data_IF_584255465150
#
_entry.id   IF_584255465150
#
_cell.length_a   1.000
_cell.length_b   1.000
_cell.length_c   1.000
_cell.angle_alpha   90.00
_cell.angle_beta   90.00
_cell.angle_gamma   90.00
#
_symmetry.space_group_name_H-M   'P 1'
#
loop_
_entity.id
_entity.type
_entity.pdbx_description
1 polymer ?
#
# COMPACT_ATOMS: atom_id res chain seq x y z
N UNK A 1 12.25 10.61 -21.79
CA UNK A 1 12.33 11.85 -21.04
C UNK A 1 14.16 11.90 -20.16
N UNK A 2 14.48 12.99 -19.99
CA UNK A 2 15.94 13.27 -19.31
C UNK A 2 15.69 12.65 -17.65
N UNK A 3 16.23 12.29 -17.17
CA UNK A 3 16.69 11.88 -15.83
C UNK A 3 16.10 12.63 -14.51
N UNK A 4 16.40 13.84 -14.41
CA UNK A 4 16.02 15.18 -13.61
C UNK A 4 14.84 16.05 -14.13
N UNK A 5 14.55 15.66 -15.69
CA UNK A 5 13.06 16.24 -15.92
C UNK A 5 12.16 14.92 -15.15
N UNK A 6 11.97 14.05 -14.76
CA UNK A 6 11.36 12.74 -14.48
C UNK A 6 11.70 13.04 -12.64
N UNK A 7 12.18 13.25 -11.89
CA UNK A 7 12.00 13.28 -10.95
C UNK A 7 11.55 14.63 -10.81
N UNK A 8 11.57 15.92 -11.33
CA UNK A 8 10.97 16.88 -10.78
C UNK A 8 9.62 16.79 -11.01
N UNK A 9 9.24 16.40 -12.31
CA UNK A 9 7.48 15.91 -12.78
C UNK A 9 7.27 14.81 -11.51
N UNK A 10 7.90 14.11 -10.96
CA UNK A 10 7.22 13.21 -10.01
C UNK A 10 7.07 13.87 -9.11
N UNK A 11 7.80 14.34 -8.04
CA UNK A 11 8.01 15.41 -7.17
C UNK A 11 6.65 16.47 -7.08
N UNK A 12 6.75 17.43 -8.12
CA UNK A 12 5.71 18.19 -8.39
C UNK A 12 4.19 17.61 -8.25
N UNK A 13 4.25 16.43 -8.94
CA UNK A 13 3.02 15.60 -9.18
C UNK A 13 2.92 14.85 -7.78
N UNK A 14 2.88 14.55 -6.97
CA UNK A 14 2.76 14.08 -5.39
C UNK A 14 2.77 15.39 -4.67
N UNK A 15 3.69 16.24 -4.61
CA UNK A 15 3.53 17.88 -3.37
C UNK A 15 1.68 18.32 -4.41
N UNK A 16 1.37 18.29 -5.51
CA UNK A 16 0.20 18.77 -6.14
C UNK A 16 -1.25 17.90 -5.54
N UNK A 17 -0.83 16.11 -5.77
CA UNK A 17 -1.67 15.43 -5.11
C UNK A 17 -1.67 15.57 -3.85
N UNK A 18 -0.98 16.12 -2.69
CA UNK A 18 -0.93 16.20 -1.54
C UNK A 18 -1.56 17.96 -1.05
N UNK A 19 -1.46 18.60 -1.92
CA UNK A 19 -1.76 19.96 -1.59
C UNK A 19 -3.58 19.56 -2.07
N UNK A 20 -3.97 19.14 -3.61
CA UNK A 20 -5.61 18.49 -3.85
C UNK A 20 -6.05 17.65 -2.76
N UNK A 21 -5.58 16.84 -2.17
CA UNK A 21 -5.92 16.39 -0.88
C UNK A 21 -6.15 16.55 0.42
N UNK A 22 -5.81 17.45 0.49
CA UNK A 22 -5.74 18.22 1.52
C UNK A 22 -6.39 19.54 1.73
N UNK A 23 -6.69 20.01 0.67
CA UNK A 23 -7.34 21.21 0.47
C UNK A 23 -9.21 20.64 0.13
N UNK A 24 -9.32 19.89 -0.99
CA UNK A 24 -10.72 18.85 -1.41
C UNK A 24 -11.16 18.20 -0.68
N UNK A 25 -9.87 17.10 -0.24
CA UNK A 25 -10.94 16.16 0.56
C UNK A 25 -12.40 16.01 1.17
N UNK A 26 -12.43 16.45 1.84
CA UNK A 26 -13.45 16.93 3.33
C UNK A 26 -14.63 17.39 2.34
N UNK A 27 -14.06 18.55 1.96
CA UNK A 27 -15.24 18.86 0.36
C UNK A 27 -16.07 17.53 -0.15
N UNK A 28 -15.17 16.94 -0.97
CA UNK A 28 -15.73 15.82 -1.89
C UNK A 28 -16.34 15.16 -1.46
N UNK A 29 -15.70 14.65 0.14
CA UNK A 29 -16.14 13.56 0.40
C UNK A 29 -17.77 14.15 1.14
N UNK A 30 -17.98 15.05 2.12
CA UNK A 30 -19.01 15.67 2.37
C UNK A 30 -20.22 15.71 1.51
N UNK A 31 -19.79 16.22 0.23
CA UNK A 31 -20.99 16.49 -1.00
C UNK A 31 -21.48 15.54 -1.19
N UNK A 32 -20.39 14.48 -1.48
CA UNK A 32 -20.72 13.17 -1.96
C UNK A 32 -21.65 12.09 -1.04
N UNK A 33 -20.88 12.01 0.06
CA UNK A 33 -22.06 11.72 0.75
C UNK A 33 -23.34 11.87 1.24
N UNK A 34 -23.53 13.02 1.45
CA UNK A 34 -24.58 13.78 1.51
C UNK A 34 -25.63 13.58 0.15
N UNK A 35 -25.17 13.55 -0.58
CA UNK A 35 -25.53 13.57 -2.52
C UNK A 35 -26.23 11.76 -2.43
N UNK A 36 -25.61 10.85 -2.04
CA UNK A 36 -25.66 9.81 -2.03
C UNK A 36 -25.71 8.43 -0.52
N UNK A 37 -26.07 9.12 0.17
CA UNK A 37 -26.40 9.33 1.49
C UNK A 37 -25.63 7.82 2.60
N UNK A 38 -23.95 7.69 1.38
CA UNK A 38 -23.20 7.06 1.76
C UNK A 38 -22.01 7.29 2.35
N UNK A 39 -21.55 7.35 3.35
CA UNK A 39 -20.00 7.64 3.75
C UNK A 39 -18.98 6.55 3.11
N UNK A 40 -19.11 5.47 3.04
CA UNK A 40 -18.12 5.04 2.57
C UNK A 40 -18.16 5.07 0.50
N UNK A 41 -19.25 5.42 -0.25
CA UNK A 41 -19.03 6.32 -1.32
C UNK A 41 -18.65 7.93 -1.65
N UNK A 42 -18.75 8.27 -0.32
CA UNK A 42 -17.93 9.97 -0.28
C UNK A 42 -17.12 9.62 0.10
N UNK A 43 -16.26 8.68 0.83
CA UNK A 43 -14.56 8.72 0.95
C UNK A 43 -14.04 7.80 -0.69
N UNK A 44 -14.80 6.87 -0.90
CA UNK A 44 -14.56 6.45 -2.37
C UNK A 44 -14.37 7.25 -3.46
N UNK A 45 -14.95 8.35 -3.44
CA UNK A 45 -15.32 9.01 -4.48
C UNK A 45 -14.97 10.13 -4.65
N UNK A 46 -14.33 10.47 -3.35
CA UNK A 46 -13.14 11.61 -3.35
C UNK A 46 -11.90 11.26 -3.36
N UNK A 47 -11.72 10.22 -2.46
CA UNK A 47 -10.36 9.72 -3.08
C UNK A 47 -10.02 9.41 -4.31
N UNK A 48 -11.08 8.94 -5.24
CA UNK A 48 -10.88 8.88 -6.73
C UNK A 48 -10.65 10.00 -7.28
N UNK A 49 -11.09 11.14 -7.35
CA UNK A 49 -10.90 12.33 -7.47
C UNK A 49 -9.91 13.15 -7.09
N UNK A 50 -9.41 12.98 -5.88
CA UNK A 50 -7.86 13.08 -5.15
C UNK A 50 -7.01 13.24 -5.65
N UNK A 51 -6.82 12.19 -5.58
CA UNK A 51 -5.77 10.62 -6.26
C UNK A 51 -5.09 11.15 -7.90
N UNK A 52 -6.40 11.86 -8.79
CA UNK A 52 -6.18 12.28 -10.12
C UNK A 52 -4.89 12.62 -10.08
N UNK A 53 -4.30 13.76 -9.75
CA UNK A 53 -3.18 13.92 -10.09
C UNK A 53 -2.17 13.67 -10.32
N UNK A 54 -2.07 11.87 -9.10
CA UNK A 54 -0.95 11.23 -9.76
C UNK A 54 -1.26 10.13 -10.70
N UNK A 55 -2.27 10.21 -11.45
CA UNK A 55 -2.31 9.48 -12.66
C UNK A 55 -2.07 10.33 -13.67
N UNK A 56 -2.39 11.52 -13.49
CA UNK A 56 -1.86 12.59 -14.50
C UNK A 56 -0.56 12.56 -14.50
N UNK A 57 0.35 12.38 -13.48
CA UNK A 57 1.29 12.83 -13.29
C UNK A 57 2.18 11.60 -13.89
N UNK A 58 2.04 10.47 -13.72
CA UNK A 58 2.35 8.71 -14.51
C UNK A 58 1.96 9.24 -16.02
N UNK A 59 0.92 9.48 -16.79
CA UNK A 59 0.63 9.66 -17.88
C UNK A 59 1.64 10.76 -18.32
N UNK A 60 1.82 12.41 -17.86
CA UNK A 60 3.08 12.68 -18.11
C UNK A 60 4.32 12.03 -18.37
N UNK A 61 4.80 11.61 -17.01
CA UNK A 61 6.29 10.80 -17.11
C UNK A 61 6.62 9.50 -18.08
N UNK A 62 5.35 8.87 -18.42
CA UNK A 62 5.22 8.05 -19.37
C UNK A 62 4.61 8.06 -20.93
N UNK A 63 4.47 9.34 -20.99
CA UNK A 63 4.38 10.28 -22.32
C UNK A 63 2.87 9.17 -22.99
N UNK A 64 1.88 9.02 -21.93
CA UNK A 64 0.43 7.93 -22.55
C UNK A 64 0.11 7.96 -21.39
N UNK A 65 -1.14 7.58 -21.46
CA UNK A 65 -2.44 7.81 -20.54
C UNK A 65 -3.11 6.30 -20.52
N UNK A 66 -2.30 5.75 -21.72
CA UNK A 66 -3.04 4.25 -22.24
C UNK A 66 -1.96 3.32 -21.03
N UNK A 67 -1.28 3.59 -21.23
CA UNK A 67 -0.06 2.98 -19.89
C UNK A 67 -0.39 3.18 -18.34
N UNK A 68 -1.17 3.49 -18.09
CA UNK A 68 -1.40 4.16 -16.51
C UNK A 68 -1.52 3.34 -15.35
N UNK A 69 -2.80 2.55 -16.10
CA UNK A 69 -2.55 1.14 -15.43
C UNK A 69 -1.57 0.10 -15.32
N UNK A 70 -0.84 -0.33 -16.23
CA UNK A 70 0.61 -1.25 -16.81
C UNK A 70 1.34 -0.45 -15.27
N UNK A 71 1.95 0.89 -15.75
CA UNK A 71 3.05 1.51 -14.76
C UNK A 71 2.36 1.60 -13.30
N UNK A 72 0.97 1.68 -13.05
CA UNK A 72 0.49 1.32 -11.89
C UNK A 72 0.46 -0.07 -10.87
N UNK A 73 0.63 -1.18 -11.83
CA UNK A 73 0.75 -2.42 -11.95
C UNK A 73 -0.96 -2.65 -11.45
N UNK A 74 -1.86 -2.06 -12.06
CA UNK A 74 -2.99 -2.24 -11.72
C UNK A 74 -3.58 -3.60 -13.04
N UNK A 75 -2.87 -3.47 -14.12
CA UNK A 75 -2.95 -4.74 -14.67
C UNK A 75 -2.11 -5.85 -15.00
N UNK A 76 -2.01 -5.71 -13.53
CA UNK A 76 -1.64 -7.35 -13.00
C UNK A 76 -2.55 -8.45 -12.44
N UNK A 77 -2.13 -9.47 -12.54
CA UNK A 77 -3.42 -10.80 -12.46
C UNK A 77 -4.15 -10.62 -11.09
N UNK A 78 -5.07 -9.79 -11.12
CA UNK A 78 -6.10 -10.11 -10.29
C UNK A 78 -6.03 -11.42 -8.88
N UNK A 79 -6.27 -12.36 -9.83
CA UNK A 79 -6.58 -13.50 -9.15
C UNK A 79 -4.98 -14.13 -8.49
N UNK A 80 -4.57 -13.67 -9.16
CA UNK A 80 -2.79 -14.37 -8.10
C UNK A 80 -2.89 -13.40 -6.76
N UNK A 81 -3.42 -12.23 -7.39
CA UNK A 81 -2.99 -11.53 -5.79
C UNK A 81 -4.20 -11.54 -4.72
N UNK A 82 -5.25 -12.19 -5.16
CA UNK A 82 -6.07 -12.24 -4.22
C UNK A 82 -5.72 -13.95 -3.66
N UNK A 83 -5.67 -15.07 -4.18
CA UNK A 83 -4.74 -16.09 -3.84
C UNK A 83 -3.85 -16.04 -3.07
N UNK A 84 -2.62 -15.28 -3.52
CA UNK A 84 -1.45 -14.84 -2.67
C UNK A 84 -1.97 -14.45 -1.18
N UNK A 85 -2.75 -13.45 -1.48
CA UNK A 85 -3.17 -13.19 -0.03
C UNK A 85 -4.11 -13.27 0.98
N UNK A 86 -5.02 -14.64 0.28
CA UNK A 86 -5.49 -15.47 0.85
C UNK A 86 -4.98 -16.29 1.75
N UNK A 87 -3.67 -17.06 1.20
CA UNK A 87 -3.36 -18.06 1.69
C UNK A 87 -2.13 -17.20 2.90
N UNK A 88 -1.61 -16.17 2.77
CA UNK A 88 -0.61 -15.49 3.72
C UNK A 88 -1.08 -14.98 4.56
N UNK A 89 -2.30 -14.22 4.54
CA UNK A 89 -3.06 -14.05 6.01
C UNK A 89 -3.73 -14.85 6.70
N UNK A 90 -3.72 -16.09 6.08
CA UNK A 90 -4.51 -17.06 7.06
C UNK A 90 -4.16 -17.82 8.87
N UNK A 91 -2.92 -17.02 8.72
CA UNK A 91 -2.65 -17.08 10.44
C UNK A 91 -3.30 -16.15 11.39
N UNK A 92 -3.32 -14.81 10.80
CA UNK A 92 -3.56 -13.76 11.08
C UNK A 92 -5.41 -13.90 11.15
N UNK A 93 -5.97 -14.53 10.08
CA UNK A 93 -7.80 -14.98 10.43
C UNK A 93 -7.72 -16.29 11.23
N UNK A 94 -7.38 -16.95 11.40
CA UNK A 94 -7.28 -18.48 12.30
C UNK A 94 -7.40 -17.65 14.09
N UNK A 95 -6.09 -17.31 13.78
CA UNK A 95 -4.90 -16.72 15.22
C UNK A 95 -6.34 -15.58 15.90
N UNK A 96 -6.90 -14.58 15.21
CA UNK A 96 -7.81 -13.43 15.48
C UNK A 96 -9.22 -14.26 15.89
N UNK A 97 -9.46 -15.40 14.94
CA UNK A 97 -10.80 -16.31 15.32
C UNK A 97 -10.79 -16.70 16.75
N UNK A 98 -9.63 -17.27 17.33
CA UNK A 98 -9.45 -18.07 17.77
C UNK A 98 -9.17 -17.29 19.45
N UNK A 99 -8.60 -15.80 19.02
CA UNK A 99 -8.21 -15.10 20.11
C UNK A 99 -9.01 -13.97 20.80
N UNK A 100 -9.71 -13.43 19.92
CA UNK A 100 -10.47 -11.89 19.59
C UNK A 100 -11.65 -12.26 19.62
N UNK A 101 -12.54 -10.89 19.85
CA UNK A 101 -13.95 -11.22 19.96
C UNK A 101 -14.48 -10.61 18.48
N UNK A 102 -16.03 -11.11 18.01
CA UNK A 102 -16.23 -11.06 16.67
C UNK A 102 -16.73 -9.46 16.72
N UNK A 103 -16.52 -8.07 16.56
CA UNK A 103 -17.46 -6.63 16.57
C UNK A 103 -18.63 -7.00 15.96
N UNK A 104 -19.65 -7.29 16.47
CA UNK A 104 -20.93 -7.62 15.89
C UNK A 104 -21.90 -6.02 16.17
N UNK A 105 -21.17 -4.86 15.74
CA UNK A 105 -21.59 -3.52 15.64
C UNK A 105 -20.55 -2.65 14.41
N UNK A 106 -19.86 -3.63 13.41
CA UNK A 106 -19.60 -2.85 12.43
C UNK A 106 -20.28 -2.36 11.85
N UNK A 107 -20.55 -1.24 11.21
CA UNK A 107 -21.11 -0.78 9.74
C UNK A 107 -20.72 -1.30 8.64
N UNK A 108 -21.28 -1.13 7.82
CA UNK A 108 -21.25 -1.38 6.33
C UNK A 108 -19.97 -0.35 6.01
N UNK A 109 -20.48 0.80 5.78
CA UNK A 109 -19.88 2.05 5.43
C UNK A 109 -18.46 2.16 6.10
N UNK A 110 -18.36 1.55 7.90
CA UNK A 110 -16.81 1.34 8.38
C UNK A 110 -15.84 0.37 7.77
N UNK A 111 -16.47 -0.77 7.53
CA UNK A 111 -16.09 -1.96 6.22
C UNK A 111 -15.57 -1.86 5.19
N UNK A 112 -16.39 -0.86 4.10
CA UNK A 112 -16.03 -0.34 3.32
C UNK A 112 -14.60 0.63 3.27
N UNK A 113 -14.72 1.72 4.33
CA UNK A 113 -13.80 2.99 4.41
C UNK A 113 -12.53 2.00 4.59
N UNK A 114 -12.38 1.21 5.87
CA UNK A 114 -11.27 0.60 6.63
C UNK A 114 -10.40 -0.33 5.73
N UNK A 115 -11.29 -0.76 5.00
CA UNK A 115 -10.64 -2.13 4.49
C UNK A 115 -10.14 -2.05 2.89
N UNK A 116 -11.16 -1.87 1.88
CA UNK A 116 -11.27 -1.73 0.84
C UNK A 116 -10.79 -0.16 -0.09
N UNK A 117 -11.75 0.26 0.92
CA UNK A 117 -10.96 1.86 -0.07
C UNK A 117 -9.14 2.34 0.74
N UNK A 118 -8.98 2.16 1.95
CA UNK A 118 -8.01 2.57 2.47
C UNK A 118 -7.02 1.91 1.56
N UNK A 119 -7.03 0.72 1.95
CA UNK A 119 -5.84 -0.54 0.91
C UNK A 119 -5.73 -0.19 -0.05
N UNK A 120 -6.65 0.44 -1.16
CA UNK A 120 -6.46 0.08 -2.50
C UNK A 120 -6.05 1.42 -2.86
N UNK A 121 -6.46 2.97 -2.43
CA UNK A 121 -5.55 4.23 -1.92
C UNK A 121 -4.34 4.42 -1.42
N UNK A 122 -3.92 3.59 -0.82
CA UNK A 122 -2.77 3.68 -0.21
C UNK A 122 -1.64 3.18 -0.89
N UNK A 123 -2.09 1.69 -1.19
CA UNK A 123 -1.62 1.05 -2.20
C UNK A 123 -1.05 2.04 -3.51
N UNK A 124 -1.86 2.43 -4.08
CA UNK A 124 -1.82 3.05 -5.76
C UNK A 124 -0.65 4.51 -5.06
N UNK A 125 -0.76 5.13 -3.85
CA UNK A 125 -0.38 6.62 -3.53
C UNK A 125 1.45 6.15 -2.90
N UNK A 126 1.42 4.85 -1.85
CA UNK A 126 2.73 4.64 -1.54
C UNK A 126 3.26 3.88 -2.45
N UNK A 127 3.07 2.67 -3.10
CA UNK A 127 3.62 1.16 -3.66
C UNK A 127 3.72 1.32 -4.96
N UNK A 128 2.66 2.16 -5.48
CA UNK A 128 2.76 1.95 -7.04
C UNK A 128 3.36 3.01 -7.86
N UNK A 129 2.94 4.02 -6.95
CA UNK A 129 3.28 5.68 -7.32
C UNK A 129 4.73 6.36 -6.73
N UNK A 130 4.37 6.50 -5.28
CA UNK A 130 5.93 7.03 -4.67
C UNK A 130 7.28 6.11 -5.01
N UNK A 131 7.03 5.13 -3.83
CA UNK A 131 8.01 3.86 -4.00
C UNK A 131 8.43 3.23 -5.69
N UNK A 132 7.33 2.28 -6.19
CA UNK A 132 7.09 2.36 -7.36
C UNK A 132 7.62 2.85 -8.64
N UNK A 133 6.96 4.43 -9.09
CA UNK A 133 7.70 4.84 -10.20
C UNK A 133 9.57 5.10 -9.71
N UNK A 134 9.89 5.38 -8.61
CA UNK A 134 11.38 6.05 -8.60
C UNK A 134 11.92 4.71 -9.05
N UNK A 135 11.57 3.10 -8.36
CA UNK A 135 12.15 2.32 -8.29
C UNK A 135 11.96 1.61 -9.71
N UNK A 136 10.90 1.65 -10.33
CA UNK A 136 10.61 1.09 -11.62
C UNK A 136 11.44 1.80 -12.92
N UNK A 137 11.44 3.04 -12.84
CA UNK A 137 11.25 4.36 -13.84
C UNK A 137 12.67 5.29 -13.54
N UNK A 138 13.38 4.95 -12.78
CA UNK A 138 14.58 5.72 -12.55
C UNK A 138 15.74 4.33 -12.40
N UNK A 139 17.09 5.15 -11.91
CA UNK A 139 18.26 4.84 -11.87
C UNK A 139 18.37 4.30 -10.06
N UNK A 140 17.48 4.70 -9.65
CA UNK A 140 17.53 4.49 -7.09
C UNK A 140 17.18 2.99 -7.72
N UNK A 141 17.64 2.11 -6.92
CA UNK A 141 17.45 1.07 -6.44
C UNK A 141 16.67 0.98 -5.62
N UNK A 142 16.22 -0.17 -4.57
CA UNK A 142 15.63 -0.54 -4.00
C UNK A 142 15.77 0.09 -2.66
N UNK A 143 16.95 0.39 -1.55
CA UNK A 143 16.92 1.18 -0.66
C UNK A 143 16.78 2.84 -0.71
N UNK A 144 17.37 3.99 -1.61
CA UNK A 144 17.28 4.96 -2.05
C UNK A 144 15.84 5.17 -1.97
N UNK A 145 14.30 3.96 -3.10
CA UNK A 145 13.52 4.43 -3.46
C UNK A 145 12.78 4.06 -2.25
N UNK A 146 12.82 3.16 -1.48
CA UNK A 146 12.20 2.48 -0.76
C UNK A 146 11.98 3.13 0.47
N UNK A 147 12.70 3.93 0.77
CA UNK A 147 13.50 4.93 2.45
C UNK A 147 12.58 5.71 2.14
N UNK A 148 12.07 6.40 0.55
CA UNK A 148 11.40 7.56 0.60
C UNK A 148 10.01 7.49 0.33
N UNK A 149 9.62 6.24 0.36
CA UNK A 149 8.12 6.45 0.66
C UNK A 149 7.22 5.59 1.61
N UNK A 150 8.29 4.99 2.41
CA UNK A 150 8.31 4.31 3.95
C UNK A 150 8.50 4.90 4.90
N UNK A 151 9.45 5.76 4.95
CA UNK A 151 9.11 7.07 6.13
C UNK A 151 8.05 7.78 6.17
N UNK A 152 7.61 8.45 4.80
CA UNK A 152 6.17 9.10 4.57
C UNK A 152 5.12 8.34 5.18
N UNK A 153 4.98 7.09 5.03
CA UNK A 153 3.92 6.05 5.30
C UNK A 153 4.28 5.95 6.75
N UNK A 154 5.26 5.84 7.30
CA UNK A 154 5.18 5.56 8.78
C UNK A 154 4.65 7.15 9.62
N UNK A 155 5.52 8.05 8.88
CA UNK A 155 4.83 10.01 9.44
C UNK A 155 3.09 9.86 9.68
N UNK A 156 2.62 9.63 8.45
CA UNK A 156 1.23 9.77 8.36
C UNK A 156 0.64 8.71 9.22
N UNK A 157 0.88 7.57 10.01
CA UNK A 157 0.40 7.14 11.08
C UNK A 157 0.34 7.36 12.22
N UNK A 158 1.25 8.59 12.52
CA UNK A 158 1.35 8.79 14.23
C UNK A 158 0.21 9.94 14.77
N UNK A 159 -0.64 10.13 13.53
CA UNK A 159 -1.99 10.65 14.55
C UNK A 159 -2.75 9.25 14.90
N UNK A 160 -2.55 8.34 15.22
CA UNK A 160 -3.00 7.03 16.25
C UNK A 160 -2.32 7.34 17.29
N UNK A 161 -2.04 7.81 18.08
CA UNK A 161 -1.64 8.28 19.27
C UNK A 161 -1.10 9.68 20.03
N UNK A 162 -0.83 9.86 21.28
CA UNK A 162 -0.20 10.85 21.21
C UNK A 162 1.22 10.59 22.45
N UNK A 163 0.69 9.65 22.85
CA UNK A 163 1.64 9.01 23.78
C UNK A 163 3.50 8.62 22.89
N UNK A 164 4.43 9.21 23.21
CA UNK A 164 5.51 9.02 22.66
C UNK A 164 5.93 7.88 22.52
N UNK A 165 6.32 6.89 23.09
CA UNK A 165 6.70 5.83 22.91
C UNK A 165 5.64 4.47 22.05
N UNK A 166 4.42 4.87 22.19
CA UNK A 166 3.53 3.86 21.22
C UNK A 166 3.56 5.11 20.16
N UNK A 167 3.88 6.04 20.08
CA UNK A 167 4.46 7.15 17.96
C UNK A 167 5.51 5.78 17.83
N UNK A 168 7.19 5.83 18.77
CA UNK A 168 7.76 5.40 17.90
C UNK A 168 7.63 3.32 17.03
N UNK A 169 6.63 3.10 18.05
CA UNK A 169 6.27 1.81 18.03
C UNK A 169 5.39 1.92 16.56
N UNK A 170 4.17 2.75 16.19
CA UNK A 170 3.58 2.92 15.20
C UNK A 170 4.19 2.95 14.39
N UNK A 171 5.25 4.19 14.52
CA UNK A 171 6.31 4.77 13.00
C UNK A 171 6.93 3.58 13.20
N UNK A 172 7.67 2.83 13.39
CA UNK A 172 8.56 1.45 13.27
C UNK A 172 7.45 0.28 12.35
N UNK A 173 6.39 -0.35 13.21
CA UNK A 173 5.43 -1.22 12.34
C UNK A 173 4.93 -0.48 11.15
N UNK A 174 4.83 0.09 10.73
CA UNK A 174 4.08 1.15 9.53
C UNK A 174 5.31 0.93 8.68
N UNK A 175 6.58 2.03 9.14
CA UNK A 175 7.34 2.02 8.27
C UNK A 175 8.34 0.44 7.92
N UNK A 176 8.16 -0.48 8.65
CA UNK A 176 8.94 -2.23 8.17
C UNK A 176 7.69 -2.54 7.58
N UNK A 177 6.61 -2.49 7.96
CA UNK A 177 4.99 -2.64 7.38
C UNK A 177 5.24 -2.48 5.43
N UNK A 178 5.87 -0.98 5.34
CA UNK A 178 5.85 -0.49 4.14
C UNK A 178 6.74 -1.27 3.20
N UNK A 179 8.06 -1.49 4.28
CA UNK A 179 9.35 -1.93 3.13
C UNK A 179 8.62 -3.07 2.79
N UNK A 180 8.23 -4.22 3.72
CA UNK A 180 7.75 -5.55 3.36
C UNK A 180 6.87 -5.35 1.84
N UNK A 181 5.79 -4.52 2.03
CA UNK A 181 4.52 -4.52 1.01
C UNK A 181 5.28 -4.29 -0.67
N UNK A 182 6.34 -3.29 0.03
CA UNK A 182 6.87 -2.95 -1.87
C UNK A 182 7.77 -4.00 -1.71
N UNK A 183 8.43 -4.57 -1.03
CA UNK A 183 9.06 -5.92 -1.29
C UNK A 183 8.24 -7.21 -2.06
N UNK A 184 6.97 -7.44 -1.84
CA UNK A 184 6.35 -7.99 -3.01
C UNK A 184 5.71 -7.69 -3.33
N UNK A 185 5.34 -6.81 -3.46
CA UNK A 185 5.18 -5.76 -4.62
C UNK A 185 5.82 -5.95 -5.82
N UNK A 186 7.38 -5.52 -5.81
CA UNK A 186 8.37 -5.89 -6.36
C UNK A 186 8.69 -7.12 -6.89
N UNK A 187 8.21 -8.56 -6.06
CA UNK A 187 8.88 -10.19 -6.34
C UNK A 187 7.74 -10.53 -7.21
N UNK A 188 6.47 -9.88 -6.77
CA UNK A 188 5.28 -10.35 -7.81
C UNK A 188 5.24 -9.37 -9.55
N UNK A 189 6.37 -9.39 -9.57
CA UNK A 189 6.61 -8.74 -11.35
C UNK A 189 5.25 -7.02 -11.07
N UNK A 190 5.70 -6.45 -10.02
CA UNK A 190 4.58 -5.46 -9.76
C UNK A 190 3.57 -5.23 -10.05
N UNK A 191 2.98 -6.37 -9.79
CA UNK A 191 1.09 -6.81 -9.06
C UNK A 191 0.79 -6.12 -8.19
N UNK A 192 -0.27 -5.03 -8.31
CA UNK A 192 -0.72 -4.31 -7.15
C UNK A 192 -0.97 -4.95 -6.89
N UNK A 193 -2.32 -6.04 -7.04
CA UNK A 193 -3.41 -6.66 -6.23
C UNK A 193 -2.79 -7.63 -5.48
N UNK A 194 -1.34 -8.17 -5.48
CA UNK A 194 -0.80 -8.78 -4.22
C UNK A 194 -0.56 -8.11 -3.14
N UNK A 195 -0.83 -6.90 -3.30
CA UNK A 195 -0.52 -5.72 -2.03
C UNK A 195 -1.74 -5.13 -1.58
N UNK A 196 -2.81 -4.87 -2.36
CA UNK A 196 -3.98 -4.57 -2.12
C UNK A 196 -5.02 -5.57 -1.22
N UNK A 197 -4.83 -6.77 -1.78
CA UNK A 197 -5.15 -7.71 -1.21
C UNK A 197 -4.87 -8.40 0.27
N UNK A 198 -3.37 -8.17 0.20
CA UNK A 198 -2.83 -8.43 1.72
C UNK A 198 -2.89 -7.15 2.47
N UNK A 199 -3.29 -6.25 2.28
CA UNK A 199 -3.70 -4.95 2.98
C UNK A 199 -5.35 -5.14 3.33
N UNK A 200 -6.05 -5.00 2.50
CA UNK A 200 -7.56 -5.06 2.59
C UNK A 200 -7.81 -6.67 3.42
N UNK A 201 -7.45 -7.94 3.42
CA UNK A 201 -7.79 -8.75 4.50
C UNK A 201 -6.63 -8.26 6.05
N UNK A 202 -5.92 -7.86 5.91
CA UNK A 202 -5.29 -7.43 7.23
C UNK A 202 -6.07 -6.48 7.74
N UNK A 203 -6.41 -5.63 7.50
CA UNK A 203 -7.58 -4.58 7.91
C UNK A 203 -9.02 -5.13 8.39
N UNK A 204 -9.18 -6.21 7.32
CA UNK A 204 -10.49 -7.04 7.79
C UNK A 204 -10.62 -7.33 8.80
N UNK A 205 -9.84 -8.34 8.47
CA UNK A 205 -9.74 -9.44 10.28
C UNK A 205 -9.21 -8.32 11.23
N UNK A 206 -8.00 -7.29 11.38
CA UNK A 206 -8.56 -6.25 12.50
C UNK A 206 -9.86 -6.06 12.68
N UNK A 207 -10.38 -5.24 11.71
CA UNK A 207 -11.63 -4.83 12.08
C UNK A 207 -13.00 -5.93 12.80
N UNK A 208 -12.91 -7.28 12.21
CA UNK A 208 -14.11 -7.91 12.12
C UNK A 208 -13.68 -8.56 13.82
N UNK A 209 -12.57 -8.90 14.15
CA UNK A 209 -11.86 -9.10 15.21
C UNK A 209 -11.88 -8.10 15.98
N UNK A 210 -11.83 -7.08 16.13
CA UNK A 210 -11.80 -5.84 17.30
C UNK A 210 -10.06 -6.11 18.32
N UNK A 211 -9.30 -5.95 16.79
CA UNK A 211 -8.16 -6.59 17.74
C UNK A 211 -7.16 -5.45 18.14
N UNK A 212 -7.06 -4.33 17.76
CA UNK A 212 -6.58 -3.06 19.17
C UNK A 212 -7.44 -1.80 18.32
N UNK A 213 -7.18 -1.01 19.13
CA UNK A 213 -7.40 0.91 18.58
C UNK A 213 -6.30 1.35 17.90
N UNK A 214 -4.92 0.69 17.71
CA UNK A 214 -4.29 1.89 16.64
C UNK A 214 -2.98 0.66 15.81
N UNK A 215 -2.50 0.60 15.08
CA UNK A 215 -1.81 -0.25 14.15
C UNK A 215 -0.23 -0.86 15.13
N UNK A 216 -0.18 -0.46 16.14
CA UNK A 216 0.85 -1.00 17.28
C UNK A 216 0.23 -2.24 17.33
N UNK A 217 -0.58 -2.70 18.22
CA UNK A 217 -1.33 -3.77 18.60
C UNK A 217 -0.95 -4.14 19.79
N UNK A 218 -1.75 -5.24 20.32
CA UNK A 218 -0.95 -6.14 21.87
C UNK A 218 0.10 -7.13 21.19
N UNK A 219 0.49 -8.30 22.10
CA UNK A 219 1.21 -8.74 21.73
C UNK A 219 0.61 -10.01 20.92
N UNK A 220 -1.01 -10.61 21.21
CA UNK A 220 -1.54 -11.82 20.64
C UNK A 220 -1.88 -11.33 18.83
N UNK A 221 -1.74 -10.20 19.16
CA UNK A 221 -1.89 -9.17 17.85
C UNK A 221 -0.86 -9.19 16.60
N UNK A 222 0.14 -8.87 17.53
CA UNK A 222 1.61 -9.07 16.49
C UNK A 222 2.05 -10.77 16.90
N UNK A 223 1.61 -11.45 17.39
CA UNK A 223 2.26 -12.97 17.00
C UNK A 223 1.70 -13.67 15.72
N UNK A 224 0.43 -13.19 15.35
CA UNK A 224 -0.48 -13.92 14.29
C UNK A 224 0.22 -12.94 13.12
N UNK A 225 0.03 -11.49 13.52
CA UNK A 225 1.04 -10.26 12.02
C UNK A 225 2.16 -11.04 11.75
N UNK A 226 3.35 -11.48 13.07
CA UNK A 226 4.07 -11.89 12.12
C UNK A 226 4.28 -13.37 11.89
N UNK A 227 3.65 -13.79 12.04
CA UNK A 227 3.40 -15.22 11.38
C UNK A 227 2.73 -15.64 9.54
N UNK A 228 1.84 -14.15 9.59
CA UNK A 228 1.49 -14.00 8.45
C UNK A 228 2.66 -13.24 7.92
N UNK A 229 3.08 -12.62 7.96
CA UNK A 229 4.22 -11.87 7.23
C UNK A 229 5.16 -12.78 7.30
N UNK A 230 5.51 -13.71 8.13
CA UNK A 230 6.35 -14.63 7.63
C UNK A 230 6.53 -15.58 7.03
N UNK A 231 4.69 -16.05 6.64
CA UNK A 231 4.29 -16.71 5.63
C UNK A 231 4.37 -15.91 3.98
N UNK A 232 4.31 -14.86 4.12
CA UNK A 232 4.29 -13.78 3.15
C UNK A 232 5.91 -13.97 2.24
N UNK A 233 6.55 -13.59 3.46
CA UNK A 233 8.02 -14.27 2.76
C UNK A 233 8.39 -15.57 2.41
N UNK A 234 8.23 -16.59 2.90
CA UNK A 234 8.27 -17.76 2.68
C UNK A 234 7.51 -18.06 1.76
N UNK A 235 6.18 -18.28 1.39
CA UNK A 235 5.82 -18.07 0.10
C UNK A 235 6.20 -17.51 -1.33
N UNK A 236 7.00 -16.15 -0.81
CA UNK A 236 7.47 -15.03 -2.38
C UNK A 236 8.48 -16.43 -2.56
N UNK A 237 9.43 -16.69 -1.47
CA UNK A 237 10.53 -17.01 -1.92
C UNK A 237 10.44 -18.54 -2.26
N UNK A 238 9.49 -19.60 -2.26
CA UNK A 238 9.50 -20.88 -2.05
C UNK A 238 8.76 -20.71 -3.91
N UNK A 239 7.47 -19.99 -3.84
CA UNK A 239 7.02 -19.58 -5.51
C UNK A 239 8.06 -19.11 -6.75
N UNK A 240 9.07 -18.17 -6.10
CA UNK A 240 10.01 -17.81 -7.05
C UNK A 240 10.97 -19.12 -7.00
N UNK A 241 11.87 -19.70 -5.95
CA UNK A 241 12.57 -20.98 -6.05
C UNK A 241 11.85 -21.93 -6.75
N UNK A 242 10.76 -22.26 -6.45
CA UNK A 242 10.43 -23.79 -7.54
C UNK A 242 10.01 -22.78 -8.86
N UNK A 243 9.49 -22.39 -9.18
CA UNK A 243 9.38 -21.71 -11.15
C UNK A 243 10.73 -21.17 -11.15
N UNK A 244 11.43 -21.46 -10.98
CA UNK A 244 12.98 -20.73 -11.05
C UNK A 244 13.29 -19.38 -11.61
N UNK A 245 11.70 -18.16 -10.96
CA UNK A 245 12.22 -17.35 -11.47
C UNK A 245 13.05 -16.26 -10.43
N UNK A 246 14.15 -15.14 -10.96
CA UNK A 246 14.90 -14.28 -10.26
C UNK A 246 14.22 -13.48 -9.37
N UNK A 247 14.61 -13.09 -8.53
CA UNK A 247 14.65 -12.19 -7.48
C UNK A 247 14.60 -10.44 -8.24
N UNK A 248 13.74 -10.06 -7.95
CA UNK A 248 13.94 -8.55 -8.34
C UNK A 248 14.98 -7.77 -7.25
N UNK A 249 14.93 -7.39 -6.60
CA UNK A 249 15.56 -6.63 -5.34
C UNK A 249 16.83 -8.23 -5.08
N UNK A 250 17.93 -7.63 -5.76
CA UNK A 250 18.96 -8.32 -5.42
C UNK A 250 20.27 -7.15 -4.92
N UNK A 251 21.62 -7.85 -4.46
CA UNK A 251 22.65 -6.97 -4.02
C UNK A 251 22.71 -5.47 -4.93
N UNK A 252 22.99 -6.02 -6.53
CA UNK A 252 23.12 -5.57 -7.42
C UNK A 252 22.24 -4.44 -7.77
N UNK A 253 20.82 -4.44 -6.94
CA UNK A 253 19.88 -3.30 -7.19
C UNK A 253 18.84 -2.53 -5.80
N UNK A 254 20.55 -2.53 -4.99
CA UNK A 254 20.33 -2.16 -3.56
C UNK A 254 20.74 -0.50 -3.89
N UNK A 255 21.22 -0.03 -4.12
CA UNK A 255 21.58 1.41 -4.55
C UNK A 255 21.40 1.93 -5.81
N UNK A 256 22.28 1.22 -6.44
CA UNK A 256 21.86 1.77 -8.15
C UNK A 256 21.56 1.03 -9.12
N UNK A 257 20.67 0.81 -9.91
CA UNK A 257 20.35 -0.08 -11.08
C UNK A 257 21.56 0.29 -12.27
N UNK A 258 21.81 -0.64 -12.52
CA UNK A 258 22.87 -0.57 -14.14
C UNK A 258 21.65 -0.55 -14.97
N UNK A 259 22.04 0.53 -16.29
CA UNK A 259 21.32 1.41 -17.41
C UNK A 259 21.02 0.08 -18.07
N UNK A 260 19.15 -0.34 -17.99
CA UNK A 260 18.83 -1.12 -18.62
C UNK A 260 19.04 -0.13 -20.10
N UNK A 261 19.14 -1.23 -20.93
CA UNK A 261 19.30 -0.69 -22.64
C UNK A 261 17.77 -0.69 -22.53
N UNK A 262 17.88 0.81 -23.75
CA UNK A 262 16.22 1.58 -24.33
C UNK A 262 15.41 0.36 -23.92
#
# INVERSE_FOLDING_TARGET
>A
MKRQNFIIIFIVGFLLYYIVDAALFVTFQSWIANLTKSNAAGHILAYTMTVFPLYVTVAILHRSRHVVADKLGLSGNFSVGLLFALIVTLPSLVGYALKFNVNTSISIDTLLINTISSAFFEEIIYRAFLIGQLYRYTRLGFIPSIITGSVFFGLVHLYQSSDPTELIGIFLITFLGSLLFFWIYAEWKFNLWTVVFLHCLMNLYWLIFDVDNNALGGTYANIFRFASVSLSIIATIYYKRKMKIPFEITRTTWWLKLKNGS
#
